data_IF_994724152929
#
_entry.id   IF_994724152929
#
_cell.length_a   1.000
_cell.length_b   1.000
_cell.length_c   1.000
_cell.angle_alpha   90.00
_cell.angle_beta   90.00
_cell.angle_gamma   90.00
#
_symmetry.space_group_name_H-M   'P 1'
#
loop_
_entity.id
_entity.type
_entity.pdbx_description
1 polymer ?
#
# COMPACT_ATOMS: atom_id res chain seq x y z
N UNK A 1 -45.98 82.31 36.19
CA UNK A 1 -46.02 81.78 34.44
C UNK A 1 -45.10 81.86 34.00
N UNK A 2 -43.95 80.74 33.37
CA UNK A 2 -44.02 80.39 31.98
C UNK A 2 -42.94 79.41 32.48
N UNK A 3 -43.20 77.97 32.46
CA UNK A 3 -41.95 76.71 32.51
C UNK A 3 -41.55 76.58 30.84
N UNK A 4 -40.32 76.85 30.98
CA UNK A 4 -40.03 76.07 29.48
C UNK A 4 -38.70 74.99 29.65
N UNK A 5 -39.70 74.26 29.31
CA UNK A 5 -38.98 72.75 29.77
C UNK A 5 -38.10 72.34 28.04
N UNK A 6 -36.57 72.19 28.21
CA UNK A 6 -36.30 71.59 27.38
C UNK A 6 -36.09 70.27 27.13
N UNK A 7 -36.69 70.14 25.33
CA UNK A 7 -36.74 68.20 25.45
C UNK A 7 -35.92 68.05 24.74
N UNK A 8 -34.92 67.22 25.36
CA UNK A 8 -34.05 66.70 24.20
C UNK A 8 -34.09 65.29 24.01
N UNK A 9 -34.47 65.12 22.79
CA UNK A 9 -34.58 63.52 21.91
C UNK A 9 -33.34 62.94 22.26
N UNK A 10 -33.67 61.78 22.86
CA UNK A 10 -32.55 60.54 22.86
C UNK A 10 -32.48 59.61 21.99
N UNK A 11 -32.27 59.81 20.96
CA UNK A 11 -31.77 59.54 19.72
C UNK A 11 -31.37 57.48 20.14
N UNK A 12 -32.46 56.79 19.91
CA UNK A 12 -31.98 55.63 20.62
C UNK A 12 -31.76 54.27 19.26
N UNK A 13 -29.96 54.65 19.03
CA UNK A 13 -29.74 53.90 17.88
C UNK A 13 -29.36 52.44 18.29
N UNK A 14 -30.52 51.75 17.28
CA UNK A 14 -30.57 49.78 17.84
C UNK A 14 -29.15 49.56 16.95
N UNK A 15 -28.24 49.67 17.72
CA UNK A 15 -26.79 48.41 16.62
C UNK A 15 -27.51 46.85 16.72
N UNK A 16 -28.15 47.03 15.70
CA UNK A 16 -28.47 45.32 15.77
C UNK A 16 -27.17 44.59 15.50
N UNK A 17 -26.89 43.92 16.07
CA UNK A 17 -25.48 43.00 16.33
C UNK A 17 -26.27 41.55 15.39
N UNK A 18 -26.02 42.00 13.92
CA UNK A 18 -26.32 40.31 13.25
C UNK A 18 -24.76 39.73 14.15
N UNK A 19 -25.12 39.13 14.91
CA UNK A 19 -23.68 38.03 14.91
C UNK A 19 -24.01 37.10 13.95
N UNK A 20 -23.52 37.04 12.63
CA UNK A 20 -23.01 35.56 12.17
C UNK A 20 -22.50 34.83 13.11
N UNK A 21 -23.26 33.90 13.35
CA UNK A 21 -23.06 32.74 13.92
C UNK A 21 -22.55 31.69 12.64
N UNK A 22 -21.42 31.72 12.57
CA UNK A 22 -20.50 31.02 11.85
C UNK A 22 -20.88 29.51 12.80
N UNK A 23 -22.29 28.47 12.41
CA UNK A 23 -22.10 27.19 12.89
C UNK A 23 -20.68 27.10 12.29
N UNK A 24 -19.54 26.29 13.50
CA UNK A 24 -18.79 25.68 13.43
C UNK A 24 -19.20 24.19 13.30
N UNK A 25 -19.75 23.95 12.33
CA UNK A 25 -20.18 22.69 12.46
C UNK A 25 -19.01 21.67 12.75
N UNK A 26 -19.09 20.87 14.41
CA UNK A 26 -18.23 20.34 14.56
C UNK A 26 -17.87 19.12 13.85
N UNK A 27 -16.49 19.07 13.20
CA UNK A 27 -16.21 18.17 12.33
C UNK A 27 -15.96 16.82 13.10
N UNK A 28 -16.85 15.56 12.97
CA UNK A 28 -16.65 14.52 13.63
C UNK A 28 -15.12 13.91 12.67
N UNK A 29 -14.52 14.01 13.21
CA UNK A 29 -13.39 12.70 12.64
C UNK A 29 -13.78 11.33 12.94
N UNK A 30 -13.54 10.28 11.95
CA UNK A 30 -14.35 8.92 12.03
C UNK A 30 -13.47 8.23 10.55
N UNK A 31 -13.20 7.55 11.64
CA UNK A 31 -12.31 6.19 10.30
C UNK A 31 -13.23 5.60 9.62
N UNK A 32 -13.02 5.44 8.11
CA UNK A 32 -13.29 4.93 6.69
C UNK A 32 -14.67 4.06 7.12
N UNK A 33 -13.85 2.91 7.46
CA UNK A 33 -14.56 1.79 7.77
C UNK A 33 -15.22 1.75 8.60
N UNK A 34 -15.57 2.58 9.83
CA UNK A 34 -16.34 2.73 10.96
C UNK A 34 -17.29 3.85 10.20
N UNK A 35 -17.38 4.52 9.24
CA UNK A 35 -18.06 5.29 8.59
C UNK A 35 -18.77 4.70 7.81
N UNK A 36 -18.30 3.54 6.74
CA UNK A 36 -18.69 2.67 6.39
C UNK A 36 -20.15 1.77 6.72
N UNK A 37 -20.06 1.29 7.90
CA UNK A 37 -20.32 0.47 9.32
C UNK A 37 -21.56 1.54 9.23
N UNK A 38 -21.60 2.58 9.75
CA UNK A 38 -22.43 3.48 10.45
C UNK A 38 -23.39 4.21 9.43
N UNK A 39 -22.88 3.24 8.11
CA UNK A 39 -24.16 4.59 6.62
C UNK A 39 -23.51 6.04 6.81
N UNK A 40 -22.45 6.48 7.38
CA UNK A 40 -22.34 7.98 7.41
C UNK A 40 -21.54 8.05 5.52
N UNK A 41 -21.26 7.05 4.70
CA UNK A 41 -20.28 6.45 3.78
C UNK A 41 -20.63 5.50 3.04
N UNK A 42 -20.79 5.93 2.01
CA UNK A 42 -21.01 5.03 0.75
C UNK A 42 -19.36 5.10 0.09
N UNK A 43 -18.60 3.49 -0.07
CA UNK A 43 -17.49 3.26 -0.74
C UNK A 43 -17.73 2.54 -1.94
N UNK A 44 -17.57 3.17 -3.77
CA UNK A 44 -17.60 2.26 -4.33
C UNK A 44 -16.03 2.33 -4.95
N UNK A 45 -15.75 0.95 -4.93
CA UNK A 45 -14.31 0.32 -5.49
C UNK A 45 -14.42 -0.13 -6.85
N UNK A 46 -13.93 0.27 -7.94
CA UNK A 46 -13.44 0.07 -9.18
C UNK A 46 -12.21 -0.26 -9.71
N UNK A 47 -11.83 -1.32 -9.79
CA UNK A 47 -10.91 -2.15 -10.15
C UNK A 47 -10.41 -2.13 -11.53
N UNK A 48 -9.34 -1.10 -11.96
CA UNK A 48 -9.24 -0.68 -13.52
C UNK A 48 -8.38 -1.90 -14.01
N UNK A 49 -7.88 -2.51 -13.54
CA UNK A 49 -6.77 -3.53 -13.58
C UNK A 49 -6.12 -3.77 -12.20
N UNK A 50 -4.60 -5.42 -12.63
CA UNK A 50 -3.70 -5.44 -11.51
C UNK A 50 -3.31 -4.64 -10.81
N UNK A 51 -3.18 -3.54 -11.06
CA UNK A 51 -2.04 -2.36 -10.52
C UNK A 51 -2.26 -1.45 -10.05
N UNK A 52 -4.39 -0.68 -10.01
CA UNK A 52 -4.93 0.07 -10.18
C UNK A 52 -6.21 0.22 -10.14
N UNK A 53 -6.57 0.70 -8.78
CA UNK A 53 -8.55 0.94 -9.11
C UNK A 53 -8.56 2.70 -8.36
N UNK A 54 -10.40 3.14 -9.04
CA UNK A 54 -10.52 3.87 -8.90
C UNK A 54 -11.49 3.66 -7.67
N UNK A 55 -11.42 4.51 -6.18
CA UNK A 55 -12.31 4.70 -4.81
C UNK A 55 -13.13 5.91 -5.28
N UNK A 56 -14.72 5.27 -5.01
CA UNK A 56 -15.68 6.97 -5.04
C UNK A 56 -15.74 7.17 -3.24
N UNK A 57 -15.55 7.67 -2.73
CA UNK A 57 -16.04 7.31 -1.71
C UNK A 57 -17.40 8.73 -1.41
N UNK A 58 -18.28 8.16 -0.94
CA UNK A 58 -19.66 9.63 -0.80
C UNK A 58 -20.19 9.57 0.22
N UNK A 59 -20.30 10.69 1.14
CA UNK A 59 -20.73 11.59 1.94
C UNK A 59 -22.43 11.37 1.85
N UNK A 60 -22.56 10.39 3.00
CA UNK A 60 -24.18 10.48 2.90
C UNK A 60 -24.87 11.34 3.80
N UNK A 61 -24.18 11.50 4.82
CA UNK A 61 -24.78 12.92 6.03
C UNK A 61 -24.68 13.90 5.82
N UNK A 62 -25.74 14.95 6.42
CA UNK A 62 -25.79 16.01 6.69
C UNK A 62 -24.54 16.65 7.01
N UNK A 63 -23.65 16.29 7.23
CA UNK A 63 -22.40 17.60 8.03
C UNK A 63 -21.49 17.19 7.04
N UNK A 64 -20.15 17.80 7.44
CA UNK A 64 -19.05 17.73 6.44
C UNK A 64 -18.26 16.58 7.61
N UNK A 65 -17.91 15.61 6.79
CA UNK A 65 -16.76 14.12 7.59
C UNK A 65 -15.44 14.71 7.22
N UNK A 66 -15.13 13.98 8.27
CA UNK A 66 -13.28 14.17 8.44
C UNK A 66 -12.60 12.70 8.58
N UNK A 67 -12.33 11.78 7.03
CA UNK A 67 -12.34 10.82 7.38
C UNK A 67 -10.99 10.24 7.42
N UNK A 68 -10.58 9.21 8.28
CA UNK A 68 -9.02 8.89 8.62
C UNK A 68 -9.38 7.50 7.55
N UNK A 69 -7.65 7.51 6.38
CA UNK A 69 -7.97 6.81 5.31
C UNK A 69 -7.45 5.55 5.69
N UNK A 70 -7.72 3.97 5.77
CA UNK A 70 -6.45 3.51 6.39
C UNK A 70 -5.58 3.13 5.44
N UNK A 71 -4.12 3.01 5.94
CA UNK A 71 -2.99 2.80 4.74
C UNK A 71 -2.73 1.76 4.38
N UNK A 72 -3.60 0.67 4.20
CA UNK A 72 -3.59 -0.27 3.34
C UNK A 72 -4.98 -0.74 3.33
N UNK A 73 -5.66 -1.85 2.00
CA UNK A 73 -7.02 -1.81 1.93
C UNK A 73 -6.76 -3.38 1.13
N UNK A 74 -7.93 -4.08 1.02
CA UNK A 74 -8.03 -5.14 0.70
C UNK A 74 -9.62 -4.62 -0.54
N UNK A 75 -9.71 -5.61 -1.56
CA UNK A 75 -10.92 -5.77 -2.65
C UNK A 75 -10.97 -7.76 -2.96
N UNK A 76 -12.11 -7.24 -2.72
CA UNK A 76 -13.08 -9.07 -2.89
C UNK A 76 -14.63 -8.96 -3.55
N UNK A 77 -14.50 -9.77 -4.51
CA UNK A 77 -15.23 -9.71 -5.84
C UNK A 77 -16.71 -10.25 -4.79
N UNK A 78 -17.59 -9.26 -5.03
CA UNK A 78 -18.91 -9.45 -4.42
C UNK A 78 -19.02 -10.86 -5.58
N UNK A 79 -19.35 -12.00 -4.45
CA UNK A 79 -19.62 -13.12 -5.22
C UNK A 79 -21.30 -13.28 -5.84
N UNK A 80 -21.55 -12.76 -6.10
CA UNK A 80 -23.49 -12.28 -6.47
C UNK A 80 -23.31 -11.99 -7.53
N UNK A 81 -22.78 -11.92 -8.68
CA UNK A 81 -23.49 -11.06 -9.75
C UNK A 81 -23.20 -12.31 -11.46
N UNK A 82 -21.94 -12.44 -11.71
CA UNK A 82 -22.13 -13.08 -12.83
C UNK A 82 -21.09 -14.27 -12.71
N UNK A 83 -21.72 -15.59 -13.17
CA UNK A 83 -21.07 -16.83 -14.10
C UNK A 83 -20.87 -18.10 -12.80
N UNK A 84 -21.71 -18.56 -11.79
CA UNK A 84 -21.45 -19.71 -11.66
C UNK A 84 -22.15 -20.81 -13.46
N UNK A 85 -21.64 -20.55 -14.32
CA UNK A 85 -21.85 -21.31 -15.39
C UNK A 85 -21.75 -23.07 -15.57
N UNK A 86 -22.67 -23.35 -15.08
CA UNK A 86 -23.32 -24.92 -14.99
C UNK A 86 -22.64 -26.07 -15.99
N UNK A 87 -21.98 -25.02 -16.73
CA UNK A 87 -21.03 -25.96 -17.99
C UNK A 87 -19.83 -25.68 -18.27
N UNK A 88 -19.26 -25.26 -17.14
CA UNK A 88 -17.80 -25.08 -16.72
C UNK A 88 -17.14 -26.34 -15.60
N UNK A 89 -16.82 -27.14 -16.70
CA UNK A 89 -15.73 -28.35 -16.16
C UNK A 89 -15.08 -27.75 -14.82
N UNK A 90 -15.83 -28.78 -13.68
CA UNK A 90 -15.50 -28.64 -12.43
C UNK A 90 -14.31 -29.51 -11.82
N UNK A 91 -13.46 -28.92 -12.81
CA UNK A 91 -11.98 -30.00 -12.62
C UNK A 91 -11.03 -29.41 -12.22
N UNK A 92 -11.02 -28.31 -11.98
CA UNK A 92 -9.72 -27.06 -11.23
C UNK A 92 -9.81 -26.90 -9.77
N UNK A 93 -9.41 -26.78 -9.00
CA UNK A 93 -8.78 -26.36 -7.93
C UNK A 93 -9.99 -25.99 -6.66
N UNK A 94 -9.95 -26.30 -5.57
CA UNK A 94 -11.26 -26.46 -4.72
C UNK A 94 -10.40 -24.77 -3.86
N UNK A 95 -10.91 -23.70 -4.50
CA UNK A 95 -10.71 -22.48 -4.02
C UNK A 95 -12.02 -21.86 -4.83
N UNK A 96 -13.19 -21.37 -3.95
CA UNK A 96 -14.10 -20.42 -4.37
C UNK A 96 -13.76 -19.21 -5.02
N UNK A 97 -14.46 -18.96 -6.61
CA UNK A 97 -14.90 -17.41 -7.10
C UNK A 97 -13.48 -17.30 -8.12
N UNK A 98 -14.29 -17.01 -9.27
CA UNK A 98 -13.40 -16.93 -10.82
C UNK A 98 -12.71 -15.72 -10.43
N UNK A 99 -12.88 -14.72 -9.62
CA UNK A 99 -12.41 -13.21 -9.81
C UNK A 99 -11.18 -13.18 -8.47
N UNK A 100 -10.10 -12.25 -8.79
CA UNK A 100 -9.50 -12.13 -8.32
C UNK A 100 -9.41 -10.52 -6.97
N UNK A 101 -9.35 -11.47 -5.52
CA UNK A 101 -8.99 -10.22 -5.00
C UNK A 101 -7.78 -9.55 -5.10
N UNK A 102 -7.56 -8.05 -4.63
CA UNK A 102 -6.82 -7.38 -4.81
C UNK A 102 -6.23 -6.53 -3.21
N UNK A 103 -5.10 -5.87 -3.29
CA UNK A 103 -4.63 -5.80 -1.83
C UNK A 103 -3.53 -4.27 -2.16
N UNK A 104 -3.43 -2.94 -1.52
CA UNK A 104 -3.17 -1.66 -1.62
C UNK A 104 -3.38 -1.08 -0.99
N UNK A 105 -3.34 0.27 -1.43
CA UNK A 105 -3.38 1.37 -0.69
C UNK A 105 -3.21 3.10 -1.33
N UNK A 106 -3.89 3.62 -0.81
CA UNK A 106 -3.78 5.34 -1.27
C UNK A 106 -2.30 6.19 -1.26
N UNK A 107 -2.35 6.65 -2.22
CA UNK A 107 -0.93 7.74 -2.48
C UNK A 107 -1.87 8.99 -2.12
N UNK A 108 -1.68 8.86 -0.39
CA UNK A 108 -1.55 10.29 0.70
C UNK A 108 -0.92 10.76 0.64
N UNK A 109 -0.55 11.41 -0.08
CA UNK A 109 0.50 12.82 -0.68
C UNK A 109 1.46 12.66 0.92
N UNK A 110 2.77 11.59 1.30
CA UNK A 110 3.82 12.39 1.50
C UNK A 110 4.64 12.78 0.87
N UNK A 111 5.09 14.25 0.59
CA UNK A 111 5.47 15.18 -0.59
C UNK A 111 7.01 14.65 -0.78
N UNK A 112 7.05 13.17 -1.01
CA UNK A 112 8.26 12.44 -1.28
C UNK A 112 8.10 11.69 -2.50
N UNK A 113 6.86 11.61 -3.01
CA UNK A 113 6.48 10.34 -4.84
C UNK A 113 7.56 10.34 -5.19
N UNK A 114 8.67 9.23 -5.32
CA UNK A 114 9.61 9.63 -6.52
C UNK A 114 8.22 8.60 -7.51
N UNK A 115 7.30 9.86 -8.46
CA UNK A 115 6.60 9.96 -9.61
C UNK A 115 7.73 9.70 -10.63
N UNK A 116 7.67 8.54 -11.05
CA UNK A 116 7.98 8.05 -12.62
C UNK A 116 6.56 8.30 -13.07
N UNK A 117 5.83 9.87 -12.89
CA UNK A 117 4.82 10.25 -13.65
C UNK A 117 4.92 10.49 -15.12
N UNK A 118 5.14 9.43 -16.07
CA UNK A 118 4.80 10.00 -17.19
C UNK A 118 3.46 10.08 -17.46
N UNK A 119 3.10 11.25 -17.20
CA UNK A 119 1.38 11.93 -18.03
C UNK A 119 1.90 12.01 -19.38
N UNK A 120 1.71 10.54 -19.62
CA UNK A 120 1.06 10.83 -21.04
C UNK A 120 -0.42 10.98 -21.48
N UNK A 121 -1.01 12.15 -20.81
CA UNK A 121 -2.18 12.79 -21.33
C UNK A 121 -1.71 13.97 -21.99
N UNK A 122 -2.18 13.66 -23.90
CA UNK A 122 -1.77 14.62 -24.52
C UNK A 122 -2.23 15.85 -24.34
N UNK A 123 -1.91 17.03 -23.53
CA UNK A 123 -2.21 18.59 -23.78
C UNK A 123 -0.81 19.39 -24.00
N UNK A 124 -0.55 19.42 -24.78
CA UNK A 124 0.05 21.07 -25.40
C UNK A 124 -0.85 22.02 -24.98
N UNK A 125 -1.30 22.32 -23.85
CA UNK A 125 -1.95 23.71 -23.29
C UNK A 125 -1.23 24.66 -22.74
N UNK A 126 -1.03 25.70 -23.55
CA UNK A 126 -0.18 26.94 -22.96
C UNK A 126 -1.64 27.69 -22.59
N UNK A 127 -1.72 27.98 -20.84
CA UNK A 127 -2.98 28.56 -20.58
C UNK A 127 -2.85 28.86 -18.97
N UNK A 128 -2.56 30.19 -18.67
CA UNK A 128 -2.76 30.96 -17.31
C UNK A 128 -3.99 30.39 -16.42
N UNK A 129 -3.99 29.65 -16.02
CA UNK A 129 -5.45 29.51 -15.19
C UNK A 129 -5.42 28.92 -13.40
N UNK A 130 -5.39 30.50 -12.91
CA UNK A 130 -5.15 29.92 -11.34
C UNK A 130 -6.01 28.90 -10.49
N UNK A 131 -5.62 27.98 -10.88
CA UNK A 131 -6.21 26.74 -10.20
C UNK A 131 -7.01 26.50 -8.71
N UNK A 132 -7.85 27.48 -8.45
CA UNK A 132 -8.46 26.88 -7.08
C UNK A 132 -8.57 25.86 -6.81
N UNK A 133 -7.36 25.27 -5.44
CA UNK A 133 -7.46 23.51 -5.44
C UNK A 133 -6.88 23.60 -4.12
N UNK A 134 -7.56 23.43 -2.92
CA UNK A 134 -7.14 23.42 -1.41
C UNK A 134 -6.62 22.08 -1.24
N UNK A 135 -4.76 21.68 -1.78
CA UNK A 135 -4.50 20.94 -1.63
C UNK A 135 -4.03 20.80 0.31
N UNK A 136 -4.40 21.19 1.06
CA UNK A 136 -4.15 21.54 2.30
C UNK A 136 -4.48 20.43 2.82
N UNK A 137 -5.29 19.34 2.50
CA UNK A 137 -5.81 18.73 3.25
C UNK A 137 -5.43 17.04 3.08
N UNK A 138 -4.25 16.80 2.32
CA UNK A 138 -4.83 15.04 2.43
C UNK A 138 -2.98 14.97 2.82
N UNK A 139 -1.80 15.37 3.02
CA UNK A 139 -0.84 15.25 3.64
C UNK A 139 -0.77 14.57 5.08
N UNK A 140 -1.67 13.91 5.39
CA UNK A 140 -1.54 13.05 6.55
C UNK A 140 -2.73 11.69 7.00
N UNK A 141 -3.24 11.62 5.79
CA UNK A 141 -4.71 10.33 5.52
C UNK A 141 -5.72 10.96 6.02
N UNK A 142 -6.05 12.10 6.23
CA UNK A 142 -7.71 12.34 6.92
C UNK A 142 -7.85 13.57 5.24
N UNK A 143 -9.18 13.28 5.29
CA UNK A 143 -9.85 13.50 3.93
C UNK A 143 -11.10 14.26 4.02
N UNK A 144 -11.48 15.57 3.95
CA UNK A 144 -12.60 15.93 4.30
C UNK A 144 -13.79 16.32 3.00
N UNK A 145 -14.59 15.81 3.50
CA UNK A 145 -15.66 15.73 2.22
C UNK A 145 -16.75 16.33 2.81
N UNK A 146 -17.78 17.50 2.28
CA UNK A 146 -19.00 18.23 2.51
C UNK A 146 -20.42 16.75 2.16
N UNK A 147 -21.53 17.63 2.85
CA UNK A 147 -22.29 16.71 2.65
C UNK A 147 -22.77 16.62 1.08
N UNK A 148 -23.44 15.14 0.92
CA UNK A 148 -23.74 14.94 -0.66
C UNK A 148 -22.82 14.59 -1.50
N UNK A 149 -21.30 14.76 -0.99
CA UNK A 149 -20.07 15.11 -2.20
C UNK A 149 -19.66 13.84 -2.27
N UNK A 150 -18.86 13.78 -3.48
CA UNK A 150 -18.16 12.38 -3.92
C UNK A 150 -16.85 12.97 -3.75
N UNK A 151 -15.82 12.31 -3.34
CA UNK A 151 -14.28 11.96 -3.70
C UNK A 151 -13.73 10.97 -3.99
N UNK A 152 -13.18 11.30 -5.31
CA UNK A 152 -12.47 9.97 -6.17
C UNK A 152 -11.13 10.08 -6.29
N UNK A 153 -10.76 8.77 -5.26
CA UNK A 153 -9.13 8.16 -4.68
C UNK A 153 -8.65 7.58 -5.88
N UNK A 154 -7.30 7.51 -6.06
CA UNK A 154 -7.18 6.65 -7.48
C UNK A 154 -5.86 5.56 -5.95
N UNK A 155 -6.45 4.34 -5.99
CA UNK A 155 -5.42 3.04 -5.41
C UNK A 155 -4.25 2.17 -6.09
N UNK A 156 -2.88 2.41 -5.61
CA UNK A 156 -2.65 1.69 -6.39
C UNK A 156 -2.40 -0.24 -5.63
N UNK A 157 -2.47 -1.01 -6.56
CA UNK A 157 -3.21 -2.68 -5.98
C UNK A 157 -1.85 -3.35 -6.77
N UNK A 158 -2.38 -4.77 -6.09
CA UNK A 158 -1.48 -5.75 -6.31
C UNK A 158 -2.32 -6.76 -6.26
N UNK A 159 -2.56 -7.80 -7.01
CA UNK A 159 -3.31 -9.05 -7.85
C UNK A 159 -3.07 -10.04 -6.15
N UNK A 160 -3.71 -10.77 -5.17
CA UNK A 160 -3.57 -10.98 -4.32
C UNK A 160 -2.71 -12.49 -4.07
N UNK A 161 -3.40 -13.24 -5.24
CA UNK A 161 -3.72 -14.38 -5.37
C UNK A 161 -3.31 -15.22 -6.63
N UNK A 162 -1.98 -15.58 -7.22
CA UNK A 162 -1.35 -15.80 -8.28
C UNK A 162 -2.05 -16.92 -9.25
N UNK A 163 -2.94 -16.53 -10.57
CA UNK A 163 -2.80 -17.68 -11.36
C UNK A 163 -4.77 -17.39 -11.87
N UNK A 164 -5.27 -16.12 -10.52
CA UNK A 164 -6.65 -15.81 -11.06
C UNK A 164 -6.65 -14.54 -12.34
N UNK A 165 -7.63 -14.59 -13.03
CA UNK A 165 -7.55 -13.61 -14.03
C UNK A 165 -7.78 -11.91 -13.32
N UNK A 166 -7.01 -10.92 -14.27
CA UNK A 166 -6.83 -9.82 -13.78
C UNK A 166 -8.42 -8.73 -13.29
N UNK A 167 -8.46 -8.72 -12.28
CA UNK A 167 -9.64 -7.20 -11.96
C UNK A 167 -10.05 -6.57 -13.28
N UNK A 168 -10.66 -6.51 -13.32
CA UNK A 168 -12.00 -5.39 -14.27
C UNK A 168 -12.52 -4.75 -13.58
N UNK A 169 -13.10 -3.75 -14.47
CA UNK A 169 -14.00 -2.55 -14.09
C UNK A 169 -15.44 -2.87 -13.85
N UNK A 170 -15.71 -4.08 -14.71
CA UNK A 170 -17.36 -4.71 -14.71
C UNK A 170 -17.30 -5.54 -13.49
N UNK A 171 -16.75 -6.30 -13.12
CA UNK A 171 -16.65 -7.35 -11.65
C UNK A 171 -16.57 -6.39 -10.26
N UNK A 172 -17.83 -6.54 -10.11
CA UNK A 172 -18.25 -5.87 -9.13
C UNK A 172 -17.49 -6.33 -7.77
N UNK A 173 -16.57 -5.09 -6.89
CA UNK A 173 -15.62 -5.22 -5.75
C UNK A 173 -16.52 -4.40 -4.72
N UNK A 174 -16.11 -5.56 -3.22
CA UNK A 174 -16.17 -4.74 -1.61
C UNK A 174 -15.21 -4.42 -1.21
N UNK A 175 -14.48 -3.37 -0.86
CA UNK A 175 -13.26 -2.95 -0.34
C UNK A 175 -14.10 -3.14 1.15
N UNK A 176 -12.71 -3.81 1.92
CA UNK A 176 -12.51 -4.55 2.92
C UNK A 176 -11.05 -3.87 3.62
N UNK A 177 -11.18 -3.98 4.67
CA UNK A 177 -9.90 -3.54 5.93
C UNK A 177 -9.44 -5.06 5.46
N UNK A 178 -7.83 -4.56 5.10
CA UNK A 178 -6.61 -5.59 4.70
C UNK A 178 -6.54 -6.65 5.88
N UNK A 179 -6.90 -6.58 7.46
CA UNK A 179 -7.04 -7.28 8.01
C UNK A 179 -7.56 -8.45 8.12
N UNK A 180 -9.15 -7.78 7.44
CA UNK A 180 -10.24 -8.85 7.03
C UNK A 180 -9.59 -10.00 6.12
N UNK A 181 -8.44 -9.23 5.19
CA UNK A 181 -8.12 -10.60 3.87
C UNK A 181 -6.78 -11.09 4.72
N UNK A 182 -6.06 -10.77 5.06
CA UNK A 182 -4.71 -11.15 5.82
C UNK A 182 -4.42 -10.55 7.12
N UNK A 183 -3.63 -11.57 8.04
CA UNK A 183 -3.18 -10.93 8.79
C UNK A 183 -1.77 -10.65 9.03
N UNK A 184 -1.18 -11.12 7.45
CA UNK A 184 0.66 -11.38 7.34
C UNK A 184 0.83 -9.83 7.28
N UNK A 185 2.05 -9.97 8.36
CA UNK A 185 3.18 -8.20 8.43
C UNK A 185 3.40 -8.03 7.11
N UNK A 186 4.14 -8.89 6.72
CA UNK A 186 5.12 -8.48 4.92
C UNK A 186 4.41 -8.23 3.69
N UNK A 187 3.13 -8.74 4.14
CA UNK A 187 1.86 -8.41 3.17
C UNK A 187 0.89 -6.98 3.28
N UNK A 188 0.68 -6.78 4.99
CA UNK A 188 0.17 -5.07 5.28
C UNK A 188 1.91 -4.32 5.14
N UNK A 189 2.88 -5.22 5.21
CA UNK A 189 3.86 -3.71 4.80
C UNK A 189 3.84 -3.53 3.58
N UNK A 190 3.65 -4.34 2.23
CA UNK A 190 4.17 -4.57 1.23
C UNK A 190 2.84 -3.50 0.41
N UNK A 191 1.66 -3.85 1.15
CA UNK A 191 0.23 -2.93 0.32
C UNK A 191 0.58 -1.18 0.75
N UNK A 192 1.02 -1.19 2.37
CA UNK A 192 1.05 0.17 2.51
C UNK A 192 2.55 1.20 1.29
N UNK A 193 3.15 0.16 1.77
CA UNK A 193 4.51 1.12 0.84
C UNK A 193 4.04 0.64 -0.77
N UNK A 194 3.13 0.26 -1.40
CA UNK A 194 2.63 0.27 -2.62
C UNK A 194 1.46 1.34 -2.61
N UNK A 195 1.10 1.25 -1.81
CA UNK A 195 0.17 2.69 -1.55
C UNK A 195 0.69 3.97 -1.44
N UNK A 196 1.77 4.19 -0.87
CA UNK A 196 2.64 5.48 -0.76
C UNK A 196 3.18 5.60 -2.01
N UNK A 197 3.82 4.89 -2.51
CA UNK A 197 4.59 4.50 -3.86
C UNK A 197 6.03 4.37 -3.32
N UNK A 198 6.21 4.20 -2.24
CA UNK A 198 7.50 3.81 -1.83
C UNK A 198 8.28 2.64 -2.73
N UNK A 199 7.66 1.42 -3.04
CA UNK A 199 7.98 0.36 -3.84
C UNK A 199 7.23 0.37 -5.28
N UNK A 200 7.57 0.06 -6.08
CA UNK A 200 6.85 -0.12 -7.05
C UNK A 200 5.92 -1.35 -7.32
N UNK A 201 4.68 -1.13 -8.22
CA UNK A 201 3.71 -2.10 -8.38
C UNK A 201 4.35 -3.72 -8.87
N UNK A 202 5.28 -4.32 -9.74
CA UNK A 202 5.51 -5.22 -10.27
C UNK A 202 6.25 -6.04 -8.85
N UNK A 203 7.22 -5.11 -8.31
CA UNK A 203 8.20 -5.67 -7.14
C UNK A 203 7.08 -5.92 -5.92
N UNK A 204 5.83 -4.92 -5.87
CA UNK A 204 4.85 -5.75 -4.73
C UNK A 204 4.45 -7.03 -4.98
N UNK A 205 4.09 -7.17 -6.40
CA UNK A 205 3.19 -8.15 -7.15
C UNK A 205 4.07 -9.56 -6.64
N UNK A 206 5.82 -9.45 -7.06
CA UNK A 206 6.48 -10.78 -7.18
C UNK A 206 6.54 -10.84 -5.77
N UNK A 207 6.22 -9.84 -4.43
CA UNK A 207 6.81 -10.38 -3.13
C UNK A 207 5.25 -11.21 -2.92
N UNK A 208 4.00 -10.21 -2.99
CA UNK A 208 2.84 -10.92 -2.90
C UNK A 208 2.54 -12.34 -3.42
N UNK A 209 3.04 -12.56 -4.22
CA UNK A 209 3.21 -14.08 -4.74
C UNK A 209 4.27 -15.39 -4.73
N UNK A 210 5.29 -14.73 -3.80
CA UNK A 210 6.42 -15.07 -3.45
C UNK A 210 5.85 -15.98 -1.66
N UNK A 211 5.57 -15.17 -1.31
CA UNK A 211 5.16 -15.43 -0.04
C UNK A 211 4.14 -15.41 0.25
N UNK A 212 2.55 -15.28 -0.09
CA UNK A 212 1.20 -15.30 -0.09
C UNK A 212 1.32 -17.11 -0.72
N UNK A 213 1.66 -17.18 -2.17
CA UNK A 213 1.24 -18.09 -3.26
C UNK A 213 2.69 -19.29 -3.39
N UNK A 214 3.43 -19.08 -2.39
CA UNK A 214 4.77 -20.06 -2.40
C UNK A 214 5.76 -20.08 -3.68
N UNK A 215 5.23 -19.18 -4.73
CA UNK A 215 5.78 -19.17 -5.93
C UNK A 215 7.11 -18.88 -5.64
N UNK A 216 8.12 -19.96 -6.18
CA UNK A 216 9.50 -19.99 -6.23
C UNK A 216 10.36 -18.82 -6.71
N UNK A 217 10.97 -18.19 -6.59
CA UNK A 217 11.91 -16.89 -7.46
C UNK A 217 12.26 -17.06 -8.57
N UNK A 218 12.78 -18.72 -9.02
CA UNK A 218 13.45 -19.11 -10.31
C UNK A 218 11.81 -19.46 -11.02
N UNK A 219 10.91 -19.51 -10.95
CA UNK A 219 9.50 -19.44 -11.69
C UNK A 219 8.89 -18.14 -12.03
N UNK A 220 9.54 -17.33 -10.90
CA UNK A 220 8.59 -16.10 -10.85
C UNK A 220 9.53 -15.53 -12.38
N UNK A 221 10.97 -15.40 -12.49
CA UNK A 221 11.82 -15.47 -13.31
C UNK A 221 11.48 -15.33 -14.71
N UNK A 222 10.94 -16.89 -14.77
CA UNK A 222 10.14 -17.41 -16.01
C UNK A 222 9.13 -16.94 -16.15
N UNK A 223 8.41 -16.38 -15.84
CA UNK A 223 6.59 -15.74 -15.83
C UNK A 223 6.56 -14.91 -16.61
N UNK A 224 6.01 -15.55 -18.06
CA UNK A 224 5.67 -14.13 -19.13
C UNK A 224 4.29 -13.72 -18.85
N UNK A 225 4.28 -12.30 -18.87
CA UNK A 225 2.99 -11.52 -19.00
C UNK A 225 2.46 -11.32 -20.40
N UNK A 226 2.81 -11.31 -21.57
CA UNK A 226 2.59 -11.45 -22.83
C UNK A 226 3.75 -12.91 -23.49
N UNK A 227 2.53 -13.62 -23.92
CA UNK A 227 3.22 -14.60 -25.15
C UNK A 227 3.08 -14.96 -26.42
N UNK A 228 3.67 -14.25 -27.12
CA UNK A 228 3.45 -13.76 -28.43
C UNK A 228 4.75 -14.76 -29.44
N UNK A 229 3.65 -15.88 -30.56
CA UNK A 229 4.02 -16.80 -31.33
C UNK A 229 5.09 -15.38 -32.50
N UNK A 230 4.53 -14.66 -32.49
CA UNK A 230 5.51 -13.72 -33.07
C UNK A 230 6.10 -12.31 -32.64
N UNK A 231 5.98 -11.91 -31.36
CA UNK A 231 6.91 -11.00 -30.74
C UNK A 231 8.01 -11.33 -30.10
N UNK A 232 7.90 -12.79 -29.57
CA UNK A 232 8.75 -13.23 -28.39
C UNK A 232 7.78 -12.98 -27.02
N UNK A 233 8.06 -13.31 -26.04
CA UNK A 233 7.88 -13.55 -24.81
C UNK A 233 7.97 -12.34 -24.35
N UNK A 234 7.08 -11.39 -23.95
CA UNK A 234 7.47 -10.30 -22.42
C UNK A 234 7.18 -11.07 -21.21
N UNK A 235 8.58 -10.90 -20.36
CA UNK A 235 8.59 -11.18 -18.95
C UNK A 235 8.01 -10.34 -18.04
N UNK A 236 7.35 -11.32 -17.09
CA UNK A 236 6.13 -10.70 -16.11
C UNK A 236 6.91 -9.35 -15.43
N UNK A 237 8.44 -10.35 -15.02
CA UNK A 237 9.20 -9.32 -14.27
C UNK A 237 10.56 -8.91 -14.47
N UNK A 238 11.27 -8.07 -14.25
CA UNK A 238 12.28 -7.69 -14.79
C UNK A 238 13.56 -8.18 -13.87
N UNK A 239 14.46 -8.79 -14.24
CA UNK A 239 15.79 -8.81 -13.29
C UNK A 239 15.67 -7.84 -12.03
N UNK A 240 15.67 -6.73 -12.18
CA UNK A 240 15.68 -6.01 -11.49
C UNK A 240 14.84 -5.63 -10.55
N UNK A 241 13.77 -6.01 -10.76
CA UNK A 241 12.26 -6.29 -9.81
C UNK A 241 12.60 -7.41 -8.90
N UNK A 242 12.79 -8.00 -9.71
CA UNK A 242 13.46 -9.55 -8.66
C UNK A 242 14.10 -9.23 -7.18
N UNK A 243 15.53 -8.47 -7.72
CA UNK A 243 16.13 -8.43 -6.89
C UNK A 243 15.72 -7.62 -5.74
N UNK A 244 15.09 -6.10 -6.06
CA UNK A 244 14.61 -5.22 -5.74
C UNK A 244 13.80 -5.79 -4.44
N UNK A 245 12.69 -6.86 -5.17
CA UNK A 245 11.94 -7.68 -4.16
C UNK A 245 12.30 -8.51 -3.32
N UNK A 246 13.66 -9.63 -3.62
CA UNK A 246 14.20 -10.24 -2.46
C UNK A 246 14.94 -9.34 -1.28
N UNK A 247 15.47 -7.95 -2.06
CA UNK A 247 16.01 -7.01 -0.76
C UNK A 247 15.08 -7.23 0.09
N UNK A 248 14.16 -6.30 -0.53
CA UNK A 248 12.40 -6.23 0.28
C UNK A 248 12.79 -7.34 1.57
N UNK A 249 11.98 -8.52 1.00
CA UNK A 249 11.63 -9.81 1.42
C UNK A 249 13.19 -10.37 2.63
N UNK A 250 13.92 -10.03 2.16
CA UNK A 250 15.51 -10.33 3.29
C UNK A 250 15.48 -9.31 4.50
N UNK A 251 15.03 -8.25 4.20
CA UNK A 251 15.37 -7.25 4.97
C UNK A 251 13.98 -7.07 6.14
N UNK A 252 13.01 -7.83 5.73
CA UNK A 252 11.22 -7.47 6.06
C UNK A 252 11.49 -9.10 7.56
N UNK A 253 11.89 -10.00 6.54
CA UNK A 253 12.19 -11.64 7.23
C UNK A 253 13.10 -11.47 8.76
N UNK A 254 14.29 -10.39 8.48
CA UNK A 254 15.19 -10.79 9.80
C UNK A 254 14.46 -9.54 10.92
N UNK A 255 13.62 -8.62 10.66
CA UNK A 255 13.18 -8.11 11.81
C UNK A 255 12.00 -8.85 12.60
N UNK A 256 11.77 -10.03 12.41
CA UNK A 256 10.94 -10.95 13.27
C UNK A 256 11.47 -11.90 14.17
N UNK A 257 12.81 -11.65 13.95
CA UNK A 257 13.53 -12.29 15.12
C UNK A 257 14.51 -11.03 16.07
N UNK A 258 14.20 -11.33 17.44
CA UNK A 258 14.78 -10.71 18.21
C UNK A 258 15.96 -10.09 17.97
N UNK A 259 16.61 -9.10 17.56
CA UNK A 259 17.95 -9.24 17.66
C UNK A 259 18.86 -9.03 18.85
N UNK A 260 18.93 -10.36 18.95
CA UNK A 260 20.12 -10.77 19.68
C UNK A 260 21.66 -9.86 19.71
N UNK A 261 21.65 -9.19 20.20
CA UNK A 261 22.25 -7.93 20.39
C UNK A 261 23.80 -8.78 20.90
N UNK A 262 24.25 -9.55 20.02
CA UNK A 262 25.90 -10.02 20.48
C UNK A 262 27.01 -8.40 20.77
N UNK A 263 26.62 -8.09 22.41
CA UNK A 263 27.45 -7.27 22.63
C UNK A 263 28.93 -7.51 22.95
N UNK A 264 29.92 -7.56 21.93
CA UNK A 264 31.00 -7.79 21.50
C UNK A 264 31.56 -6.86 22.69
N UNK A 265 32.28 -7.45 23.92
CA UNK A 265 32.72 -6.90 25.08
C UNK A 265 33.83 -6.29 24.86
N UNK A 266 33.78 -4.87 23.98
CA UNK A 266 34.79 -4.01 23.74
C UNK A 266 34.84 -3.54 25.50
N UNK A 267 35.27 -4.35 26.43
CA UNK A 267 35.97 -3.45 27.64
C UNK A 267 37.28 -3.07 27.00
N UNK A 268 37.39 -1.70 27.25
CA UNK A 268 38.56 -0.87 27.26
C UNK A 268 39.42 -0.78 28.66
N UNK A 269 40.03 -1.52 28.63
CA UNK A 269 40.51 -1.39 30.46
C UNK A 269 42.38 -0.92 29.45
N UNK A 270 42.59 0.37 29.70
CA UNK A 270 43.56 1.09 29.54
C UNK A 270 44.60 0.08 30.75
N UNK A 271 45.93 -0.36 29.57
CA UNK A 271 46.97 -0.69 29.66
C UNK A 271 48.13 -0.42 28.98
N UNK A 272 48.80 0.54 29.83
CA UNK A 272 50.19 1.13 29.34
C UNK A 272 50.88 -0.18 29.22
N UNK A 273 52.11 0.02 28.34
CA UNK A 273 53.27 -0.66 28.09
C UNK A 273 53.94 -1.20 29.37
N UNK A 274 54.36 -2.67 29.18
CA UNK A 274 55.69 -2.83 29.45
C UNK A 274 55.96 -4.46 28.89
N UNK A 275 57.05 -4.46 27.94
CA UNK A 275 57.29 -5.99 27.83
C UNK A 275 56.80 -7.43 28.17
N UNK A 276 57.09 -8.24 27.29
CA UNK A 276 57.70 -9.63 27.05
C UNK A 276 57.41 -10.18 25.30
N UNK A 277 58.91 -10.16 24.85
CA UNK A 277 58.57 -10.73 23.28
C UNK A 277 59.68 -12.29 23.79
N UNK A 278 58.51 -12.59 22.76
CA UNK A 278 59.31 -14.17 22.21
C UNK A 278 58.70 -14.39 20.80
N UNK A 279 59.44 -14.20 19.69
CA UNK A 279 59.27 -15.16 18.40
C UNK A 279 59.43 -16.52 18.52
N UNK A 280 59.17 -17.47 18.06
CA UNK A 280 59.60 -18.42 17.29
C UNK A 280 58.80 -18.78 16.23
N UNK A 281 59.16 -18.46 14.62
CA UNK A 281 59.50 -19.04 13.49
C UNK A 281 58.81 -20.52 13.11
N UNK A 282 58.40 -20.28 11.71
CA UNK A 282 57.59 -20.79 10.70
C UNK A 282 58.90 -22.37 10.60
N UNK A 283 57.93 -22.98 9.87
CA UNK A 283 58.18 -24.25 8.92
C UNK A 283 57.97 -25.93 9.36
N UNK A 284 57.53 -26.28 8.28
CA UNK A 284 57.50 -27.95 8.12
C UNK A 284 56.42 -29.02 7.87
N UNK A 285 55.85 -29.41 6.87
CA UNK A 285 55.41 -30.32 6.74
C UNK A 285 55.62 -32.15 6.93
N UNK A 286 54.39 -32.81 6.91
CA UNK A 286 54.21 -33.91 6.41
C UNK A 286 54.11 -35.30 6.71
N UNK A 287 53.14 -36.23 6.93
CA UNK A 287 53.23 -37.15 5.80
C UNK A 287 52.73 -38.98 7.02
N UNK A 288 51.01 -39.07 5.98
CA UNK A 288 50.61 -39.93 6.02
C UNK A 288 49.99 -41.39 6.82
N UNK A 289 48.57 -41.61 6.85
CA UNK A 289 48.58 -42.94 6.25
C UNK A 289 46.97 -42.96 6.27
N UNK A 290 45.88 -43.14 5.12
CA UNK A 290 45.59 -44.66 4.95
C UNK A 290 44.70 -45.37 5.84
N UNK A 291 43.66 -45.32 5.28
CA UNK A 291 42.56 -46.79 5.34
C UNK A 291 41.43 -46.02 4.23
N UNK A 292 40.88 -47.12 3.29
CA UNK A 292 40.52 -47.36 2.51
C UNK A 292 39.01 -48.13 2.46
N UNK A 293 37.94 -47.74 1.82
CA UNK A 293 37.17 -48.72 1.41
C UNK A 293 35.70 -47.91 0.84
N UNK A 294 35.37 -47.36 -0.35
CA UNK A 294 35.59 -48.06 -1.72
C UNK A 294 34.57 -48.75 -1.94
N UNK A 295 33.69 -48.80 -3.33
CA UNK A 295 32.43 -49.72 -3.93
C UNK A 295 32.01 -48.26 -4.84
N UNK A 296 32.41 -48.23 -6.30
CA UNK A 296 31.79 -47.92 -7.20
C UNK A 296 32.30 -48.79 -8.44
N UNK A 297 31.49 -49.32 -9.43
CA UNK A 297 31.42 -50.09 -10.56
C UNK A 297 29.90 -50.27 -10.93
N UNK A 298 29.51 -49.51 -12.38
CA UNK A 298 29.77 -49.79 -13.95
C UNK A 298 28.99 -51.22 -14.23
N UNK A 299 27.84 -50.84 -14.79
CA UNK A 299 28.14 -51.42 -16.36
C UNK A 299 27.13 -50.68 -17.39
N UNK A 300 27.94 -50.98 -19.03
CA UNK A 300 27.67 -50.79 -19.92
C UNK A 300 26.37 -49.69 -20.58
#
# INVERSE_FOLDING_TARGET
MRHTTNFIPLILVAIGLIGSQRATAEEKEIELFKAVEQGDVTVKFIALNAMQANVLITNESDKPLQLRLPKAIAAVPVLGQFGQNPNQNQNQNPGGGTNQGVGGGFNLGNGQGFGNGQDFGNQQGFGNQQGFGNQQGFGRGIMRIAPGKVHKLKANTVCLEHGKPDPKPRVAYRMIPLETFTTDPIITQVCQQLGTGQIPQNVAQAIVWHHSNGIPWTKLADLDRVQSRYRGNIKFFSPEDLVTAKSFFASSSRSDYPEYQYSSPTGRVSASASGFAWSISNANKSSYSKARSGYQSTFR
#
